data_IF_354352238104
#
_entry.id   IF_354352238104
#
_cell.length_a   1.000
_cell.length_b   1.000
_cell.length_c   1.000
_cell.angle_alpha   90.00
_cell.angle_beta   90.00
_cell.angle_gamma   90.00
#
_symmetry.space_group_name_H-M   'P 1'
#
loop_
_entity.id
_entity.type
_entity.pdbx_description
1 polymer ?
#
# COMPACT_ATOMS: atom_id res chain seq x y z
N UNK A 1 13.40 -3.13 -7.59
CA UNK A 1 13.55 -3.09 -5.94
C UNK A 1 13.75 -4.34 -5.79
N UNK A 2 14.91 -3.70 -4.41
CA UNK A 2 15.22 -5.65 -3.95
C UNK A 2 13.92 -5.62 -2.40
N UNK A 3 13.48 -6.30 -2.06
CA UNK A 3 12.48 -6.89 -0.44
C UNK A 3 13.23 -7.52 0.14
N UNK A 4 13.51 -6.83 1.28
CA UNK A 4 14.16 -6.88 2.67
C UNK A 4 13.03 -6.06 3.52
N UNK A 5 11.83 -6.25 3.40
CA UNK A 5 10.76 -5.82 3.92
C UNK A 5 9.58 -6.85 4.67
N UNK A 6 9.71 -8.42 4.29
CA UNK A 6 8.41 -9.07 4.00
C UNK A 6 8.38 -9.61 5.11
N UNK A 7 7.54 -9.35 6.08
CA UNK A 7 7.07 -10.51 7.48
C UNK A 7 6.61 -12.05 7.28
N UNK A 8 5.79 -12.41 6.09
CA UNK A 8 5.33 -13.47 5.66
C UNK A 8 6.57 -14.59 6.25
N UNK A 9 6.11 -15.60 6.93
CA UNK A 9 6.86 -16.56 7.23
C UNK A 9 7.29 -17.79 6.01
N UNK A 10 6.53 -17.39 5.73
CA UNK A 10 6.83 -18.31 4.43
C UNK A 10 7.47 -17.78 3.67
N UNK A 11 7.85 -16.64 3.46
CA UNK A 11 9.04 -15.54 2.53
C UNK A 11 10.08 -15.77 3.86
N UNK A 12 10.28 -15.38 5.26
CA UNK A 12 11.06 -15.50 6.62
C UNK A 12 12.05 -16.74 6.16
N UNK A 13 11.17 -18.02 6.33
CA UNK A 13 12.19 -19.19 6.37
C UNK A 13 12.34 -19.64 5.34
N UNK A 14 12.64 -18.83 4.63
CA UNK A 14 13.60 -19.22 3.02
C UNK A 14 14.90 -18.42 3.25
N UNK A 15 15.51 -17.82 4.21
CA UNK A 15 16.01 -16.42 4.71
C UNK A 15 15.81 -15.20 3.72
N UNK A 16 14.52 -14.80 3.36
CA UNK A 16 14.29 -13.81 2.27
C UNK A 16 13.73 -12.82 3.06
N UNK A 17 13.35 -11.47 2.59
CA UNK A 17 12.65 -10.67 3.58
C UNK A 17 13.47 -9.95 4.34
N UNK A 18 12.62 -9.60 5.80
CA UNK A 18 13.22 -9.17 6.58
C UNK A 18 13.89 -10.02 7.55
N UNK A 19 14.06 -10.89 7.32
CA UNK A 19 15.10 -11.94 7.80
C UNK A 19 16.31 -11.57 7.33
N UNK A 20 16.77 -11.02 6.43
CA UNK A 20 18.40 -10.53 6.05
C UNK A 20 18.42 -9.66 7.35
N UNK A 21 17.45 -8.47 7.42
CA UNK A 21 17.83 -7.65 8.65
C UNK A 21 18.62 -7.83 9.92
N UNK A 22 18.81 -9.28 10.01
CA UNK A 22 19.56 -9.91 10.75
C UNK A 22 21.11 -10.23 10.37
N UNK A 23 21.35 -10.04 9.53
CA UNK A 23 22.31 -10.86 8.66
C UNK A 23 22.95 -9.34 7.67
N UNK A 24 24.24 -8.45 8.61
CA UNK A 24 24.30 -7.25 7.66
C UNK A 24 25.09 -7.48 6.20
N UNK A 25 26.21 -8.74 6.58
CA UNK A 25 27.45 -9.20 5.94
C UNK A 25 26.59 -9.60 4.32
N UNK A 26 25.45 -10.51 4.82
CA UNK A 26 24.23 -10.84 3.33
C UNK A 26 24.11 -10.02 2.89
N UNK A 27 23.43 -9.25 3.73
CA UNK A 27 22.61 -7.19 3.15
C UNK A 27 23.87 -7.01 1.74
N UNK A 28 24.78 -6.62 3.05
CA UNK A 28 25.94 -6.13 1.57
C UNK A 28 26.58 -7.04 0.56
N UNK A 29 26.62 -8.10 0.42
CA UNK A 29 27.05 -9.44 -0.94
C UNK A 29 25.47 -9.39 -1.87
N UNK A 30 24.77 -9.34 -1.12
CA UNK A 30 23.55 -9.23 -2.24
C UNK A 30 23.21 -8.14 -2.74
N UNK A 31 23.51 -6.87 -2.01
CA UNK A 31 23.35 -5.50 -2.78
C UNK A 31 24.11 -5.33 -3.60
N UNK A 32 25.78 -5.46 -3.82
CA UNK A 32 26.71 -5.47 -4.06
C UNK A 32 26.73 -6.61 -5.58
N UNK A 33 26.06 -7.42 -5.35
CA UNK A 33 25.92 -8.66 -6.40
C UNK A 33 24.87 -7.73 -7.60
N UNK A 34 23.66 -7.38 -6.98
CA UNK A 34 23.00 -7.39 -7.54
C UNK A 34 22.62 -5.60 -8.21
N UNK A 35 23.66 -4.40 -7.56
CA UNK A 35 23.78 -3.20 -8.52
C UNK A 35 24.41 -3.75 -9.41
N UNK A 36 26.03 -4.43 -9.05
CA UNK A 36 26.72 -4.86 -10.55
C UNK A 36 26.26 -6.02 -11.31
N UNK A 37 25.27 -5.95 -11.44
CA UNK A 37 24.63 -7.46 -12.32
C UNK A 37 23.79 -6.04 -13.25
N UNK A 38 23.48 -4.97 -13.07
CA UNK A 38 22.50 -4.54 -14.04
C UNK A 38 22.66 -2.71 -14.24
N UNK A 39 22.38 -2.06 -15.07
CA UNK A 39 22.60 -0.74 -15.33
C UNK A 39 21.55 -0.03 -15.02
N UNK A 40 20.97 -0.21 -14.73
CA UNK A 40 18.97 0.17 -14.10
C UNK A 40 19.53 0.40 -12.87
N UNK A 41 18.55 1.65 -12.44
CA UNK A 41 18.95 2.14 -10.79
C UNK A 41 17.96 0.70 -10.02
N UNK A 42 18.81 0.70 -8.89
CA UNK A 42 18.41 -0.79 -8.05
C UNK A 42 17.94 0.53 -6.80
N UNK A 43 17.06 -0.06 -6.08
CA UNK A 43 16.14 0.30 -5.19
C UNK A 43 16.03 -0.64 -3.77
N UNK A 44 16.20 -0.35 -2.49
CA UNK A 44 16.03 -0.91 -1.19
C UNK A 44 14.77 -0.52 -0.81
N UNK A 45 13.48 -1.51 -0.45
CA UNK A 45 12.36 -1.57 0.52
C UNK A 45 12.68 -2.51 1.78
N UNK A 46 12.41 -1.76 2.60
CA UNK A 46 12.35 -2.62 4.02
C UNK A 46 12.16 -2.11 4.85
N UNK A 47 12.54 -2.58 6.46
CA UNK A 47 11.83 -2.62 8.29
C UNK A 47 12.59 -2.18 9.00
N UNK A 48 12.50 -1.03 10.28
CA UNK A 48 13.21 -1.10 11.14
C UNK A 48 14.09 -1.98 11.63
N UNK A 49 13.81 -3.29 11.82
CA UNK A 49 14.78 -4.18 12.09
C UNK A 49 13.68 -5.43 12.26
N UNK A 50 14.23 -6.08 13.04
CA UNK A 50 13.86 -7.61 12.88
C UNK A 50 12.77 -7.91 14.28
N UNK A 51 12.95 -6.87 15.62
CA UNK A 51 11.83 -6.56 16.52
C UNK A 51 12.46 -5.20 17.51
N UNK A 52 11.38 -4.68 18.45
CA UNK A 52 11.90 -3.45 18.81
C UNK A 52 12.98 -3.01 19.37
N UNK A 53 13.70 -4.39 19.70
CA UNK A 53 15.30 -4.17 20.92
C UNK A 53 16.13 -4.22 19.49
N UNK A 54 16.45 -4.81 18.61
CA UNK A 54 16.93 -4.99 17.38
C UNK A 54 16.54 -4.12 16.27
N UNK A 55 16.61 -2.68 16.63
CA UNK A 55 16.84 -1.70 15.17
C UNK A 55 17.94 -1.79 14.59
N UNK A 56 17.85 -2.38 13.20
CA UNK A 56 19.09 -2.41 12.50
C UNK A 56 18.90 -1.63 11.33
N UNK A 57 18.12 -0.56 11.10
CA UNK A 57 17.72 0.19 9.97
C UNK A 57 18.96 1.30 9.89
N UNK A 58 19.42 1.86 10.70
CA UNK A 58 20.63 2.64 10.10
C UNK A 58 21.72 2.28 9.44
N UNK A 59 21.97 1.08 9.56
CA UNK A 59 23.20 0.08 9.70
C UNK A 59 22.71 0.06 8.35
N UNK A 60 21.94 -0.96 7.96
CA UNK A 60 21.40 -1.24 6.76
C UNK A 60 21.04 -0.14 5.52
N UNK A 61 20.67 1.08 6.11
CA UNK A 61 20.73 2.42 4.92
C UNK A 61 22.22 2.80 4.69
N UNK A 62 23.12 2.61 5.51
CA UNK A 62 24.60 3.27 5.12
C UNK A 62 25.34 1.98 3.89
N UNK A 63 25.02 0.43 4.90
CA UNK A 63 25.77 -0.60 3.79
C UNK A 63 24.92 -0.18 2.30
N UNK A 64 23.30 -0.17 2.22
CA UNK A 64 22.92 0.27 0.89
C UNK A 64 23.54 1.29 0.25
N UNK A 65 23.69 2.63 0.95
CA UNK A 65 23.81 3.68 0.12
C UNK A 65 25.54 3.67 -0.19
N UNK A 66 26.14 2.77 0.32
CA UNK A 66 28.16 2.20 0.12
C UNK A 66 27.67 1.44 -1.15
N UNK A 67 26.99 0.37 -1.31
CA UNK A 67 26.45 -0.76 -2.19
C UNK A 67 26.30 -0.02 -3.61
N UNK A 68 25.25 1.41 -3.37
CA UNK A 68 24.96 1.89 -4.66
C UNK A 68 23.61 1.98 -4.94
N UNK A 69 22.94 1.52 -3.68
CA UNK A 69 21.28 1.69 -3.99
C UNK A 69 21.32 3.29 -4.14
N UNK A 70 19.77 3.51 -5.12
CA UNK A 70 19.75 4.78 -5.65
C UNK A 70 18.63 5.20 -4.58
N UNK A 71 17.81 4.71 -3.78
CA UNK A 71 16.53 5.12 -3.41
C UNK A 71 16.18 4.26 -2.25
N UNK A 72 15.98 4.41 -0.84
CA UNK A 72 15.45 3.80 0.34
C UNK A 72 14.21 3.91 0.36
N UNK A 73 13.25 2.77 1.07
CA UNK A 73 12.13 2.90 1.31
C UNK A 73 11.84 2.33 2.34
N UNK A 74 11.63 3.27 3.58
CA UNK A 74 11.38 2.15 4.87
C UNK A 74 9.78 1.88 5.49
N UNK A 75 9.62 0.61 5.64
CA UNK A 75 8.30 0.84 6.63
C UNK A 75 8.77 0.74 8.08
N UNK A 76 7.81 1.63 8.66
CA UNK A 76 8.21 2.29 10.00
C UNK A 76 7.99 1.13 10.80
N UNK A 77 7.94 -0.02 10.83
CA UNK A 77 7.40 -1.35 11.56
C UNK A 77 8.70 -2.06 11.76
N UNK A 78 8.70 -2.80 12.10
CA UNK A 78 9.90 -4.03 12.97
C UNK A 78 9.03 -5.15 12.11
N UNK A 79 9.87 -6.07 11.83
CA UNK A 79 9.18 -7.59 11.46
C UNK A 79 8.45 -8.42 12.49
N UNK A 80 8.69 -8.23 13.69
CA UNK A 80 7.78 -8.52 14.68
C UNK A 80 6.61 -7.74 14.55
N UNK A 81 6.35 -6.89 14.54
CA UNK A 81 5.28 -5.77 14.92
C UNK A 81 4.22 -6.82 13.38
N UNK A 82 4.73 -7.10 12.25
CA UNK A 82 3.77 -7.29 11.15
C UNK A 82 2.99 -6.12 10.98
N UNK A 83 1.74 -6.26 11.07
CA UNK A 83 0.80 -5.18 10.65
C UNK A 83 0.09 -4.71 12.12
N UNK A 84 0.20 -5.27 12.97
CA UNK A 84 0.14 -5.00 14.44
C UNK A 84 0.49 -3.28 15.01
N UNK A 85 0.20 -2.58 16.06
CA UNK A 85 0.66 -1.72 16.28
C UNK A 85 0.46 -0.12 15.62
N UNK A 86 1.30 0.73 15.53
CA UNK A 86 1.19 1.85 14.56
C UNK A 86 2.52 1.91 14.12
N UNK A 87 2.74 2.40 12.67
CA UNK A 87 4.04 2.82 12.45
C UNK A 87 4.82 4.00 12.64
N UNK A 88 6.06 4.06 13.63
CA UNK A 88 6.99 4.90 13.97
C UNK A 88 7.54 5.72 12.70
N UNK A 89 8.08 6.83 13.03
CA UNK A 89 8.70 7.37 12.25
C UNK A 89 9.99 8.18 12.49
N UNK A 90 10.46 7.90 13.66
CA UNK A 90 11.59 8.18 14.28
C UNK A 90 12.62 7.73 13.54
N UNK A 91 12.60 6.15 13.33
CA UNK A 91 14.02 5.61 12.61
C UNK A 91 13.90 6.08 11.34
N UNK A 92 12.99 6.49 10.64
CA UNK A 92 12.97 7.33 8.98
C UNK A 92 13.30 8.60 9.47
N UNK A 93 13.48 9.07 10.07
CA UNK A 93 13.61 10.83 10.32
C UNK A 93 15.63 10.48 10.39
N UNK A 94 15.63 9.17 11.28
CA UNK A 94 17.05 9.07 11.60
C UNK A 94 17.78 8.33 10.34
N UNK A 95 17.28 7.52 9.08
CA UNK A 95 17.82 7.29 8.30
C UNK A 95 17.95 8.34 7.12
N UNK A 96 16.45 8.88 7.24
CA UNK A 96 16.94 9.91 6.20
C UNK A 96 18.42 10.96 6.91
N UNK A 97 18.14 11.38 7.76
CA UNK A 97 19.64 12.18 8.34
C UNK A 97 20.73 11.99 7.76
N UNK A 98 21.21 9.92 8.14
CA UNK A 98 22.59 9.78 8.02
C UNK A 98 22.57 9.43 6.33
N UNK A 99 21.76 9.15 5.41
CA UNK A 99 22.21 9.00 4.33
C UNK A 99 21.75 10.24 3.03
N UNK A 100 22.58 10.31 1.83
CA UNK A 100 22.34 11.30 1.16
C UNK A 100 21.09 10.78 -0.22
N UNK A 101 20.88 9.81 -0.30
CA UNK A 101 20.32 9.18 -1.58
C UNK A 101 18.48 9.48 -1.02
N UNK A 102 17.50 9.44 -1.90
CA UNK A 102 16.27 9.71 -1.59
C UNK A 102 15.26 8.52 -0.56
N UNK A 103 14.88 9.03 0.12
CA UNK A 103 14.14 8.17 1.29
C UNK A 103 12.82 8.16 1.10
N UNK A 104 11.95 7.02 1.09
CA UNK A 104 10.50 6.78 1.10
C UNK A 104 10.10 6.71 2.31
N UNK A 105 9.25 7.28 2.96
CA UNK A 105 8.39 7.25 4.32
C UNK A 105 6.89 6.02 4.03
N UNK A 106 7.20 5.01 4.75
CA UNK A 106 6.02 3.91 3.95
C UNK A 106 5.79 3.44 6.20
N UNK A 107 3.94 3.21 6.08
CA UNK A 107 3.15 2.95 7.22
C UNK A 107 2.69 3.83 7.64
N UNK A 108 0.95 3.24 7.26
CA UNK A 108 0.25 4.11 8.07
C UNK A 108 -0.34 5.57 7.47
N UNK A 109 -0.04 5.59 6.10
CA UNK A 109 -0.35 6.82 5.82
C UNK A 109 -1.64 6.61 5.08
N UNK A 110 -2.81 7.50 5.70
CA UNK A 110 -4.22 6.55 4.90
C UNK A 110 -4.94 7.64 4.87
N UNK A 111 -4.43 9.35 5.39
CA UNK A 111 -5.06 10.25 4.48
C UNK A 111 -3.88 11.61 4.37
N UNK A 112 -4.64 12.47 3.81
CA UNK A 112 -3.46 13.67 3.01
C UNK A 112 -3.01 14.31 4.29
N UNK A 113 -3.64 14.80 5.49
CA UNK A 113 -2.83 15.06 6.84
C UNK A 113 -1.69 14.46 7.05
N UNK A 114 -2.15 12.86 7.32
CA UNK A 114 -1.24 12.02 7.69
C UNK A 114 0.15 11.97 6.83
N UNK A 115 -0.37 12.38 5.55
CA UNK A 115 1.25 12.09 4.61
C UNK A 115 1.93 13.28 4.78
N UNK A 116 1.71 14.88 5.27
CA UNK A 116 1.46 15.63 5.21
C UNK A 116 2.71 15.89 6.99
N UNK A 117 1.83 15.40 7.93
CA UNK A 117 2.70 15.07 9.13
C UNK A 117 3.99 14.02 9.00
N UNK A 118 3.45 12.85 8.08
CA UNK A 118 4.72 12.39 8.26
C UNK A 118 6.57 12.56 7.37
N UNK A 119 5.96 13.36 6.30
CA UNK A 119 6.69 14.36 5.55
C UNK A 119 7.71 15.23 6.08
N UNK A 120 6.75 15.69 7.00
CA UNK A 120 7.21 16.75 8.00
C UNK A 120 8.43 16.16 9.27
N UNK A 121 7.86 15.25 9.65
CA UNK A 121 8.33 14.30 10.96
C UNK A 121 9.30 13.69 10.45
N UNK A 122 9.80 13.78 9.21
CA UNK A 122 10.89 12.64 8.77
C UNK A 122 11.81 13.23 7.75
N UNK A 123 11.48 14.71 7.29
CA UNK A 123 11.99 15.37 6.07
C UNK A 123 12.32 14.04 5.14
N UNK A 124 11.41 12.57 4.43
CA UNK A 124 11.37 12.26 3.50
C UNK A 124 11.16 12.86 2.43
N UNK A 125 11.39 11.80 1.18
CA UNK A 125 11.97 12.76 -0.29
C UNK A 125 10.00 12.07 -1.15
N UNK A 126 9.89 11.13 -0.35
CA UNK A 126 8.31 11.11 -0.70
C UNK A 126 7.64 10.27 0.74
N UNK A 127 6.36 9.58 -0.09
CA UNK A 127 5.48 8.57 1.05
C UNK A 127 5.39 7.74 -0.10
N UNK A 128 5.14 6.47 0.67
CA UNK A 128 4.88 5.41 0.14
C UNK A 128 3.23 5.19 0.68
N UNK A 129 2.23 4.79 -0.19
CA UNK A 129 0.94 4.36 0.51
C UNK A 129 0.62 3.11 -0.23
N UNK A 130 -0.20 2.09 0.84
CA UNK A 130 -0.22 0.77 0.43
C UNK A 130 -1.58 0.81 0.47
N UNK A 131 -2.04 -0.37 2.19
CA UNK A 131 -2.81 -0.31 2.11
C UNK A 131 -4.62 0.35 2.11
N UNK A 132 -4.19 1.61 2.16
CA UNK A 132 -4.85 3.05 1.88
C UNK A 132 -5.54 3.19 0.78
N UNK A 133 -4.61 2.56 -0.74
CA UNK A 133 -5.20 3.12 -2.00
C UNK A 133 -5.38 1.51 -2.23
N UNK A 134 -5.66 0.25 -1.64
CA UNK A 134 -6.95 -0.80 -2.28
C UNK A 134 -8.07 -0.40 -1.93
N UNK A 135 -8.94 -0.09 -2.89
CA UNK A 135 -10.13 0.35 -3.34
C UNK A 135 -10.18 1.53 -3.63
N UNK A 136 -8.84 2.60 -3.56
CA UNK A 136 -9.19 4.05 -3.10
C UNK A 136 -8.05 4.62 -4.14
N UNK A 137 -7.71 3.80 -5.30
CA UNK A 137 -6.31 4.29 -6.36
C UNK A 137 -6.69 6.07 -6.41
N UNK A 138 -7.54 6.57 -6.38
CA UNK A 138 -6.97 8.12 -6.02
C UNK A 138 -6.80 8.67 -4.59
N UNK A 139 -6.72 7.91 -3.53
CA UNK A 139 -6.03 8.97 -2.68
C UNK A 139 -4.51 9.38 -3.32
N UNK A 140 -3.53 8.57 -3.99
CA UNK A 140 -2.70 9.26 -4.29
C UNK A 140 -2.62 10.85 -4.72
N UNK A 141 -3.46 10.58 -5.66
CA UNK A 141 -4.14 12.44 -6.23
C UNK A 141 -4.76 13.23 -5.05
N UNK A 142 -5.23 12.65 -4.11
CA UNK A 142 -5.75 13.13 -2.99
C UNK A 142 -4.73 14.11 -2.11
N UNK A 143 -4.14 12.75 -1.61
CA UNK A 143 -2.82 13.68 -0.78
C UNK A 143 -1.84 14.61 -2.15
N UNK A 144 -1.80 13.80 -3.05
CA UNK A 144 -0.88 14.99 -3.76
C UNK A 144 -1.06 16.60 -4.09
N UNK A 145 -2.68 16.41 -4.42
CA UNK A 145 -3.64 17.63 -4.04
C UNK A 145 -3.38 18.72 -2.84
N UNK A 146 -3.72 17.88 -1.43
CA UNK A 146 -3.51 18.81 -0.45
C UNK A 146 -1.79 19.25 0.10
N UNK A 147 -0.88 18.11 -0.48
CA UNK A 147 0.47 18.68 -0.13
C UNK A 147 0.55 19.59 -1.00
N UNK A 148 0.26 20.13 -1.87
CA UNK A 148 0.06 21.52 -3.13
C UNK A 148 -0.77 22.44 -2.59
N UNK A 149 -1.19 22.63 -1.99
CA UNK A 149 -2.62 23.42 -1.79
C UNK A 149 -3.17 24.16 -0.64
N UNK A 150 -2.78 22.75 0.57
CA UNK A 150 -3.15 22.92 1.47
C UNK A 150 -4.85 22.23 2.08
N UNK A 151 -5.32 22.34 0.79
CA UNK A 151 -7.33 21.87 0.34
C UNK A 151 -7.59 20.10 0.14
N UNK A 152 -8.46 19.86 0.50
CA UNK A 152 -9.44 18.55 -0.09
C UNK A 152 -9.85 18.76 -1.20
N UNK A 153 -9.67 17.86 -2.18
CA UNK A 153 -10.26 17.33 -3.02
C UNK A 153 -12.00 16.72 -2.59
N UNK A 154 -12.30 16.98 -3.18
CA UNK A 154 -14.11 16.46 -2.92
C UNK A 154 -13.76 15.00 -3.27
N UNK A 155 -14.86 13.87 -2.59
CA UNK A 155 -14.55 12.28 -3.14
C UNK A 155 -15.25 12.34 -4.43
N UNK A 156 -14.73 11.11 -4.84
CA UNK A 156 -14.56 10.82 -6.56
C UNK A 156 -15.96 10.71 -7.38
N UNK A 157 -16.42 11.29 -8.41
CA UNK A 157 -18.09 11.18 -8.78
C UNK A 157 -18.44 9.52 -8.98
N UNK A 158 -20.06 9.36 -8.45
CA UNK A 158 -20.31 8.12 -8.97
C UNK A 158 -19.82 7.57 -10.35
N UNK A 159 -20.17 8.32 -11.09
CA UNK A 159 -19.82 8.13 -12.71
C UNK A 159 -17.99 7.63 -12.74
N UNK A 160 -17.40 8.65 -12.17
CA UNK A 160 -15.89 8.60 -12.65
C UNK A 160 -15.79 7.14 -11.84
N UNK A 161 -15.92 6.88 -10.59
CA UNK A 161 -15.63 5.13 -9.73
C UNK A 161 -16.03 4.22 -10.95
N UNK A 162 -17.66 4.69 -11.24
CA UNK A 162 -18.07 3.28 -11.80
C UNK A 162 -17.30 3.21 -13.52
N UNK A 163 -16.95 4.61 -13.93
CA UNK A 163 -16.21 3.84 -15.29
C UNK A 163 -14.85 3.48 -14.90
N UNK A 164 -14.15 3.71 -13.69
CA UNK A 164 -12.44 3.46 -13.78
C UNK A 164 -12.72 2.21 -12.90
N UNK A 165 -14.22 1.52 -12.25
CA UNK A 165 -14.20 -0.05 -11.89
C UNK A 165 -14.46 -0.96 -13.39
N UNK A 166 -15.21 -0.16 -14.25
CA UNK A 166 -15.34 -1.36 -15.21
C UNK A 166 -14.15 -1.34 -16.13
N UNK A 167 -13.12 -0.58 -16.22
CA UNK A 167 -11.75 -0.19 -16.94
C UNK A 167 -10.44 -1.23 -16.38
N UNK A 168 -10.79 -1.48 -15.07
CA UNK A 168 -9.79 -2.09 -14.38
C UNK A 168 -10.37 -3.44 -14.02
N UNK A 169 -11.77 -3.91 -14.14
CA UNK A 169 -12.21 -5.24 -14.36
C UNK A 169 -12.34 -6.02 -15.55
N UNK A 170 -12.44 -5.03 -16.81
CA UNK A 170 -11.75 -5.76 -18.10
C UNK A 170 -10.44 -5.77 -18.50
N UNK A 171 -9.77 -5.27 -17.83
CA UNK A 171 -8.25 -5.47 -18.28
C UNK A 171 -7.72 -6.56 -17.39
N UNK A 172 -8.64 -6.69 -15.99
CA UNK A 172 -7.67 -7.87 -15.08
C UNK A 172 -8.41 -8.77 -15.76
N UNK A 173 -9.96 -9.12 -16.04
CA UNK A 173 -10.32 -10.22 -17.05
C UNK A 173 -9.66 -10.63 -18.29
N UNK A 174 -9.18 -9.92 -19.37
CA UNK A 174 -8.16 -10.18 -20.10
C UNK A 174 -7.02 -10.30 -19.65
N UNK A 175 -6.26 -10.42 -18.46
CA UNK A 175 -5.17 -10.67 -18.30
C UNK A 175 -5.09 -12.48 -17.34
N UNK A 176 -6.30 -12.23 -16.94
CA UNK A 176 -6.76 -13.40 -16.24
C UNK A 176 -7.10 -15.17 -16.69
N UNK A 177 -8.05 -14.09 -18.00
CA UNK A 177 -8.61 -15.17 -18.20
C UNK A 177 -10.46 -15.38 -17.19
N UNK A 178 -11.16 -15.89 -18.04
CA UNK A 178 -12.38 -15.75 -17.51
C UNK A 178 -12.30 -17.20 -16.08
N UNK A 179 -12.29 -17.86 -16.35
CA UNK A 179 -11.94 -18.50 -14.69
C UNK A 179 -11.08 -18.29 -13.49
N UNK A 180 -9.92 -17.68 -13.48
CA UNK A 180 -9.19 -16.80 -13.23
C UNK A 180 -9.56 -15.38 -12.56
N UNK A 181 -10.11 -14.72 -13.66
CA UNK A 181 -10.26 -13.39 -13.46
C UNK A 181 -11.33 -13.02 -12.67
N UNK A 182 -12.78 -14.00 -12.61
CA UNK A 182 -13.86 -13.75 -11.60
C UNK A 182 -13.28 -13.97 -10.18
N UNK A 183 -12.52 -15.22 -9.84
CA UNK A 183 -12.48 -15.07 -8.35
C UNK A 183 -11.34 -14.35 -8.13
N UNK A 184 -10.40 -13.73 -8.53
CA UNK A 184 -9.60 -13.28 -8.61
C UNK A 184 -9.61 -11.40 -8.23
N UNK A 185 -10.73 -11.10 -9.05
CA UNK A 185 -11.12 -10.04 -9.00
C UNK A 185 -12.12 -9.36 -7.71
N UNK A 186 -12.86 -10.48 -6.61
CA UNK A 186 -13.46 -10.34 -6.00
C UNK A 186 -12.89 -9.43 -5.06
N UNK A 187 -12.03 -9.53 -4.60
CA UNK A 187 -11.11 -8.91 -3.82
C UNK A 187 -10.92 -7.49 -4.11
N UNK A 188 -10.81 -7.26 -5.31
CA UNK A 188 -10.34 -5.98 -5.90
C UNK A 188 -11.63 -4.93 -5.97
N UNK A 189 -13.08 -6.02 -6.37
CA UNK A 189 -14.35 -5.19 -6.20
C UNK A 189 -14.74 -5.24 -4.65
N UNK A 190 -13.98 -5.97 -3.66
CA UNK A 190 -14.57 -5.94 -2.39
C UNK A 190 -13.93 -4.93 -1.48
N UNK A 191 -12.96 -4.16 -1.95
CA UNK A 191 -12.02 -3.26 -1.35
C UNK A 191 -12.76 -1.80 -1.96
N UNK A 192 -13.53 -1.98 -2.92
CA UNK A 192 -13.84 -0.40 -3.47
C UNK A 192 -15.15 -0.56 -2.68
N UNK A 193 -15.64 -1.46 -2.51
CA UNK A 193 -17.25 -1.08 -2.56
C UNK A 193 -17.57 -1.42 -0.59
N UNK A 194 -16.85 -1.71 0.37
CA UNK A 194 -16.47 -2.09 1.26
C UNK A 194 -17.08 -1.14 2.42
N UNK A 195 -16.74 0.47 1.78
CA UNK A 195 -17.57 1.64 2.87
C UNK A 195 -18.13 2.45 2.68
N UNK A 196 -18.90 1.27 1.27
CA UNK A 196 -19.99 2.29 0.38
C UNK A 196 -21.60 1.65 1.30
N UNK A 197 -22.69 2.12 1.09
CA UNK A 197 -23.76 1.82 1.84
C UNK A 197 -24.21 0.78 0.54
N UNK A 198 -24.93 -0.16 1.34
CA UNK A 198 -24.87 -1.35 0.78
C UNK A 198 -23.95 -2.61 0.55
N UNK A 199 -22.95 -2.02 0.87
CA UNK A 199 -21.59 -2.72 -0.07
C UNK A 199 -21.50 -3.76 0.52
N UNK A 200 -21.92 -4.12 2.15
CA UNK A 200 -21.77 -5.75 2.66
C UNK A 200 -22.31 -6.90 1.81
N UNK A 201 -23.91 -6.22 1.81
CA UNK A 201 -25.03 -6.73 1.00
C UNK A 201 -24.52 -8.13 -0.38
N UNK A 202 -23.73 -6.40 -1.12
CA UNK A 202 -23.51 -6.47 -2.62
C UNK A 202 -21.92 -7.79 -2.48
N UNK A 203 -21.53 -7.89 -1.51
CA UNK A 203 -20.42 -8.40 -1.36
C UNK A 203 -20.69 -9.83 -1.26
N UNK A 204 -21.62 -10.19 -0.27
CA UNK A 204 -22.21 -11.24 0.08
C UNK A 204 -22.50 -12.13 -1.47
N UNK A 205 -23.27 -11.02 -2.34
CA UNK A 205 -24.16 -11.68 -3.60
C UNK A 205 -23.10 -11.66 -4.77
N UNK A 206 -22.01 -11.20 -4.86
CA UNK A 206 -20.88 -10.42 -5.96
C UNK A 206 -19.67 -12.21 -5.56
N UNK A 207 -19.59 -12.45 -4.08
CA UNK A 207 -19.11 -13.74 -4.27
C UNK A 207 -19.61 -14.76 -4.78
N UNK A 208 -20.68 -14.86 -4.86
CA UNK A 208 -21.58 -16.02 -5.34
C UNK A 208 -21.60 -16.35 -7.09
N UNK A 209 -21.33 -14.85 -8.15
CA UNK A 209 -21.15 -14.90 -9.26
C UNK A 209 -19.64 -15.54 -9.77
N UNK A 210 -19.96 -16.91 -11.00
CA UNK A 210 -19.26 -16.91 -12.06
C UNK A 210 -18.96 -17.06 -12.70
N UNK A 211 -19.41 -15.90 -13.69
CA UNK A 211 -18.96 -15.12 -14.80
C UNK A 211 -18.44 -13.69 -14.91
N UNK A 212 -17.62 -13.69 -15.17
CA UNK A 212 -17.35 -12.30 -15.61
C UNK A 212 -17.88 -11.28 -15.79
N UNK A 213 -18.82 -11.20 -16.90
CA UNK A 213 -19.93 -10.80 -17.79
C UNK A 213 -21.19 -10.70 -16.48
N UNK A 214 -21.38 -11.64 -15.68
CA UNK A 214 -22.47 -11.01 -14.42
C UNK A 214 -21.46 -10.42 -13.43
N UNK A 215 -20.14 -10.22 -12.70
CA UNK A 215 -19.50 -9.78 -12.33
C UNK A 215 -20.05 -8.34 -12.66
N UNK A 216 -19.60 -7.82 -14.01
CA UNK A 216 -19.39 -6.16 -14.65
C UNK A 216 -21.07 -6.01 -14.26
N UNK A 217 -21.98 -6.58 -14.46
CA UNK A 217 -23.02 -6.12 -14.51
C UNK A 217 -23.63 -6.12 -13.14
N UNK A 218 -23.10 -6.60 -12.17
CA UNK A 218 -23.70 -6.24 -11.16
C UNK A 218 -23.08 -5.35 -9.91
N UNK A 219 -21.38 -4.98 -10.46
CA UNK A 219 -20.83 -3.87 -10.07
C UNK A 219 -21.38 -3.15 -10.71
N UNK A 220 -21.69 -2.49 -12.12
CA UNK A 220 -21.84 -1.75 -13.11
C UNK A 220 -23.47 -1.14 -11.99
N UNK A 221 -24.38 -2.08 -11.69
CA UNK A 221 -25.87 -1.89 -11.00
C UNK A 221 -25.48 -1.35 -9.77
N UNK A 222 -24.61 -2.00 -9.01
CA UNK A 222 -24.27 -1.11 -7.96
C UNK A 222 -23.60 -0.42 -7.83
N UNK A 223 -22.61 0.31 -8.45
CA UNK A 223 -22.31 2.08 -8.44
C UNK A 223 -23.62 2.91 -9.07
N UNK A 224 -24.64 2.28 -10.31
CA UNK A 224 -25.52 3.33 -10.61
C UNK A 224 -26.57 3.54 -8.94
N UNK A 225 -26.57 2.41 -8.31
CA UNK A 225 -27.84 2.62 -7.21
C UNK A 225 -27.07 3.66 -6.18
N UNK A 226 -25.40 3.98 -6.39
CA UNK A 226 -24.98 4.66 -5.29
C UNK A 226 -25.19 6.61 -5.97
N UNK A 227 -26.24 6.57 -6.91
CA UNK A 227 -26.72 8.23 -6.79
C UNK A 227 -27.81 8.35 -6.65
N UNK A 228 -28.29 7.37 -5.78
CA UNK A 228 -29.71 7.72 -5.19
C UNK A 228 -28.86 8.20 -3.47
N UNK A 229 -27.75 7.99 -3.65
CA UNK A 229 -27.06 8.84 -2.46
C UNK A 229 -26.65 10.40 -2.55
N UNK A 230 -26.00 10.30 -4.14
CA UNK A 230 -25.74 11.62 -4.83
C UNK A 230 -24.83 11.60 -5.26
N UNK A 231 -24.51 12.60 -6.16
CA UNK A 231 -23.36 12.36 -7.52
C UNK A 231 -21.85 11.90 -7.26
N UNK A 232 -21.64 11.87 -6.03
CA UNK A 232 -20.27 11.44 -5.39
C UNK A 232 -20.65 10.96 -4.37
N UNK A 233 -19.36 9.39 -4.15
CA UNK A 233 -19.30 8.52 -3.25
C UNK A 233 -19.49 8.79 -2.14
N UNK A 234 -20.83 8.54 -1.05
CA UNK A 234 -20.91 8.59 0.35
C UNK A 234 -20.19 7.24 1.08
N UNK A 235 -19.10 7.68 1.92
CA UNK A 235 -18.50 6.85 3.06
C UNK A 235 -19.35 6.76 3.80
N UNK A 236 -19.03 5.50 4.65
CA UNK A 236 -19.78 5.25 6.26
C UNK A 236 -18.86 6.06 6.82
N UNK A 237 -19.71 6.50 8.42
CA UNK A 237 -18.36 7.09 9.40
C UNK A 237 -17.83 6.48 9.67
N UNK A 238 -16.37 6.92 10.28
CA UNK A 238 -15.21 6.31 11.09
C UNK A 238 -16.26 5.55 11.97
N UNK A 239 -17.22 5.88 12.95
CA UNK A 239 -17.69 5.48 13.97
C UNK A 239 -18.25 3.98 14.23
N UNK A 240 -18.20 3.42 12.74
CA UNK A 240 -19.16 2.43 12.39
C UNK A 240 -17.94 1.49 12.18
N UNK A 241 -16.51 1.72 12.29
CA UNK A 241 -15.40 0.60 11.97
C UNK A 241 -15.39 0.12 12.82
N UNK A 242 -14.99 0.42 14.10
CA UNK A 242 -14.88 -0.18 15.71
C UNK A 242 -15.55 -1.20 15.71
N UNK A 243 -16.82 -1.44 15.74
CA UNK A 243 -18.15 -2.74 15.88
C UNK A 243 -17.91 -3.73 14.66
N UNK A 244 -17.54 -2.73 13.78
CA UNK A 244 -17.31 -3.91 12.02
C UNK A 244 -15.77 -5.09 12.34
N UNK A 245 -14.86 -4.38 13.29
CA UNK A 245 -13.99 -4.89 13.06
C UNK A 245 -13.52 -5.90 14.28
N UNK A 246 -14.67 -5.91 15.63
CA UNK A 246 -14.72 -6.46 16.46
C UNK A 246 -15.62 -7.95 16.45
N UNK A 247 -16.40 -7.97 15.73
CA UNK A 247 -17.09 -8.81 14.71
C UNK A 247 -16.50 -9.45 13.97
#
# INVERSE_FOLDING_TARGET
DINMGCPVKKVCNAWCGSALLQHEDLVEKILDAVVRAVDVPVTLKFRTGWNRENKTALRIARIAAQAGIQMLTLHGRTRADGYSGQAEYKTIAAVKAAVTIPVVANGDITTPEKARLVLQQTGADAVMIGRAAQGRPWICREIDHFLRTGEHLPAPRVAEVRQLMDEHLQAHYAFYGEFLGVRTARKHIGWYVRELEGGEAFRQQMNLLESTAAQLRAVDSFFESQLSFGERLQYRPAVEKEVALAA
#
